data_IF_217491795702
#
_entry.id   IF_217491795702
#
_cell.length_a   1.000
_cell.length_b   1.000
_cell.length_c   1.000
_cell.angle_alpha   90.00
_cell.angle_beta   90.00
_cell.angle_gamma   90.00
#
_symmetry.space_group_name_H-M   'P 1'
#
loop_
_entity.id
_entity.type
_entity.pdbx_description
1 polymer ?
#
# COMPACT_ATOMS: atom_id res chain seq x y z
N UNK A 1 24.08 15.74 8.89
CA UNK A 1 23.38 14.87 8.73
C UNK A 1 22.20 14.60 9.91
N UNK A 2 21.08 14.66 9.89
CA UNK A 2 20.04 14.31 10.88
C UNK A 2 20.32 13.16 11.11
N UNK A 3 20.44 12.70 12.22
CA UNK A 3 19.73 11.07 12.78
C UNK A 3 18.73 11.21 13.00
N UNK A 4 17.60 10.84 11.47
CA UNK A 4 16.37 11.12 11.08
C UNK A 4 15.93 9.54 11.80
N UNK A 5 14.70 10.03 12.90
CA UNK A 5 14.55 8.92 13.38
C UNK A 5 13.32 8.27 12.10
N UNK A 6 13.62 7.54 12.19
CA UNK A 6 12.63 6.39 11.52
C UNK A 6 11.21 6.74 11.50
N UNK A 7 10.72 7.00 10.06
CA UNK A 7 9.30 7.53 9.95
C UNK A 7 8.14 6.57 10.78
N UNK A 8 6.89 7.67 10.83
CA UNK A 8 6.00 6.39 11.73
C UNK A 8 4.58 7.20 10.76
N UNK A 9 3.68 5.89 11.24
CA UNK A 9 2.30 6.52 11.07
C UNK A 9 2.07 6.32 9.59
N UNK A 10 1.37 7.85 9.12
CA UNK A 10 1.29 8.21 7.77
C UNK A 10 2.43 8.64 6.86
N UNK A 11 3.61 9.54 7.43
CA UNK A 11 4.29 9.76 6.97
C UNK A 11 5.32 8.03 6.60
N UNK A 12 5.37 7.24 7.37
CA UNK A 12 5.80 6.07 7.19
C UNK A 12 5.30 5.12 5.92
N UNK A 13 3.64 5.45 6.13
CA UNK A 13 2.69 5.00 5.00
C UNK A 13 3.17 5.48 3.33
N UNK A 14 2.99 6.77 3.42
CA UNK A 14 3.24 8.24 2.54
C UNK A 14 4.76 7.26 1.47
N UNK A 15 6.04 7.82 2.54
CA UNK A 15 7.58 6.96 1.78
C UNK A 15 7.10 5.39 1.74
N UNK A 16 6.87 4.72 2.16
CA UNK A 16 6.58 2.67 1.90
C UNK A 16 6.15 3.53 0.18
N UNK A 17 4.38 3.67 -0.14
CA UNK A 17 4.41 3.76 -1.05
C UNK A 17 4.47 4.41 -1.86
N UNK A 18 5.28 5.60 -2.09
CA UNK A 18 6.44 6.34 -3.03
C UNK A 18 6.89 5.60 -3.46
N UNK A 19 7.66 4.60 -2.74
CA UNK A 19 8.96 3.46 -2.85
C UNK A 19 8.73 2.14 -2.91
N UNK A 20 7.46 1.36 -3.40
CA UNK A 20 6.92 0.70 -3.25
C UNK A 20 7.10 0.13 -4.63
N UNK A 21 7.34 0.67 -5.06
CA UNK A 21 7.75 0.09 -6.95
C UNK A 21 9.63 -0.30 -7.00
N UNK A 22 10.02 0.80 -6.11
CA UNK A 22 11.53 0.31 -6.10
C UNK A 22 11.98 -0.82 -4.90
N UNK A 23 11.36 -1.65 -4.36
CA UNK A 23 11.56 -2.61 -3.45
C UNK A 23 11.30 -2.24 -2.00
N UNK A 24 11.29 -3.28 -1.37
CA UNK A 24 11.12 -2.86 0.22
C UNK A 24 12.05 -2.64 1.05
N UNK A 25 13.06 -3.28 0.55
CA UNK A 25 14.56 -2.96 0.98
C UNK A 25 15.07 -1.10 0.34
N UNK A 26 15.01 -0.67 -0.77
CA UNK A 26 14.93 0.74 -0.53
C UNK A 26 14.00 1.27 0.30
N UNK A 27 12.27 1.07 0.08
CA UNK A 27 11.42 1.70 0.68
C UNK A 27 12.19 2.12 2.19
N UNK A 28 12.58 0.54 3.12
CA UNK A 28 13.10 0.64 4.55
C UNK A 28 14.28 1.73 4.79
N UNK A 29 14.98 1.84 3.69
CA UNK A 29 16.08 2.63 3.55
C UNK A 29 15.57 4.18 4.32
N UNK A 30 15.18 4.81 2.58
CA UNK A 30 14.86 5.74 2.63
C UNK A 30 13.75 6.20 3.76
N UNK A 31 13.14 4.98 4.49
CA UNK A 31 12.29 5.18 5.78
C UNK A 31 12.71 5.64 6.75
N UNK A 32 14.22 5.04 6.99
CA UNK A 32 15.02 5.48 7.87
C UNK A 32 15.31 4.20 8.96
N UNK A 33 14.96 3.14 8.47
CA UNK A 33 14.95 1.75 8.67
C UNK A 33 16.57 0.89 8.20
N UNK A 34 17.28 1.61 7.66
CA UNK A 34 18.07 0.85 6.99
C UNK A 34 17.97 -0.21 6.08
N UNK A 35 18.43 -1.02 7.02
CA UNK A 35 18.69 -2.45 6.52
C UNK A 35 17.50 -3.43 7.30
N UNK A 36 17.04 -3.12 8.34
CA UNK A 36 16.18 -3.59 9.37
C UNK A 36 14.66 -3.79 8.65
N UNK A 37 14.48 -4.68 7.28
CA UNK A 37 13.31 -4.73 6.55
C UNK A 37 12.10 -5.49 7.85
N UNK A 38 12.05 -6.22 8.66
CA UNK A 38 11.64 -6.59 9.55
C UNK A 38 10.57 -5.59 10.46
N UNK A 39 11.71 -5.09 11.13
CA UNK A 39 11.21 -3.49 11.48
C UNK A 39 9.90 -3.02 11.05
N UNK A 40 11.11 -2.65 9.31
CA UNK A 40 9.76 -1.57 8.34
C UNK A 40 8.85 -1.86 7.51
N UNK A 41 8.87 -3.29 8.04
CA UNK A 41 7.46 -4.17 7.77
C UNK A 41 6.47 -4.27 8.92
N UNK A 42 6.41 -4.93 9.86
CA UNK A 42 5.91 -4.33 11.53
C UNK A 42 5.44 -3.07 11.53
N UNK A 43 6.75 -1.77 11.32
CA UNK A 43 5.70 -0.83 11.60
C UNK A 43 4.87 -0.28 10.49
N UNK A 44 5.19 -0.34 9.19
CA UNK A 44 4.28 -0.05 8.26
C UNK A 44 2.59 -0.66 8.46
N UNK A 45 2.97 -2.52 8.41
CA UNK A 45 1.61 -3.13 8.93
C UNK A 45 0.53 -2.57 10.20
N UNK A 46 1.56 -2.40 11.00
CA UNK A 46 0.85 -1.24 12.26
C UNK A 46 0.40 -0.20 12.04
N UNK A 47 1.16 1.08 11.16
CA UNK A 47 0.52 2.07 10.76
C UNK A 47 -0.68 1.71 9.77
N UNK A 48 -0.75 0.97 8.66
CA UNK A 48 -1.62 0.82 7.51
C UNK A 48 -2.59 -0.04 8.65
N UNK A 49 -2.96 -0.57 9.05
CA UNK A 49 -4.03 -1.08 10.76
C UNK A 49 -5.14 -0.23 11.50
N UNK A 50 -3.85 0.82 11.72
CA UNK A 50 -4.55 2.27 12.41
C UNK A 50 -5.47 3.25 11.36
N UNK A 51 -5.16 2.69 10.61
CA UNK A 51 -5.99 3.80 9.51
C UNK A 51 -6.75 2.61 8.62
N UNK A 52 -7.23 1.17 9.16
CA UNK A 52 -8.19 0.64 8.74
C UNK A 52 -7.77 -0.14 7.31
N UNK A 53 -6.33 -0.04 7.15
CA UNK A 53 -5.67 -0.99 5.62
C UNK A 53 -4.92 -1.86 6.18
N UNK A 54 -5.18 -3.00 5.78
CA UNK A 54 -4.59 -4.05 6.50
C UNK A 54 -4.08 -4.93 5.05
N UNK A 55 -2.23 -4.73 5.36
CA UNK A 55 -1.60 -5.38 4.22
C UNK A 55 -0.84 -6.59 4.32
N UNK A 56 -0.10 -7.73 3.50
CA UNK A 56 0.22 -8.46 3.30
C UNK A 56 1.81 -8.18 3.59
N UNK A 57 2.09 -7.75 2.43
CA UNK A 57 3.05 -6.95 1.47
C UNK A 57 3.46 -5.78 0.95
N UNK A 58 4.58 -4.88 1.13
CA UNK A 58 4.41 -3.48 0.74
C UNK A 58 4.15 -3.12 -0.78
N UNK A 59 4.04 -4.24 -1.75
CA UNK A 59 3.02 -4.27 -2.71
C UNK A 59 1.56 -4.10 -2.80
N UNK A 60 1.19 -4.51 -1.61
CA UNK A 60 -0.57 -4.41 -1.41
C UNK A 60 -0.77 -2.89 -1.66
N UNK A 61 0.01 -2.00 -0.51
CA UNK A 61 -0.03 -0.66 -0.99
C UNK A 61 -0.41 0.11 -2.21
N UNK A 62 0.18 -0.41 -3.41
CA UNK A 62 -0.05 -0.03 -4.76
C UNK A 62 -1.22 -0.86 -5.40
N UNK A 63 -1.34 -1.83 -4.35
CA UNK A 63 -2.31 -2.85 -5.33
C UNK A 63 -3.84 -2.27 -4.92
N UNK A 64 -3.88 -1.89 -3.84
CA UNK A 64 -5.73 -1.17 -3.30
C UNK A 64 -6.12 0.01 -4.02
N UNK A 65 -5.44 0.21 -4.62
CA UNK A 65 -5.92 1.32 -5.46
C UNK A 65 -7.18 0.55 -6.65
N UNK A 66 -6.86 -0.71 -7.11
CA UNK A 66 -7.20 -1.19 -8.00
C UNK A 66 -8.57 -2.12 -7.71
N UNK A 67 -8.59 -2.54 -6.58
CA UNK A 67 -9.61 -3.74 -5.66
C UNK A 67 -10.92 -3.00 -5.62
N UNK A 68 -10.53 -1.69 -5.22
CA UNK A 68 -12.12 -0.77 -5.32
C UNK A 68 -13.30 -0.52 -6.47
N UNK A 69 -12.53 -1.89 -7.09
CA UNK A 69 -13.37 -1.48 -9.03
C UNK A 69 -13.64 -3.02 -8.86
N UNK A 70 -13.56 -4.22 -8.11
CA UNK A 70 -14.16 -4.97 -8.20
C UNK A 70 -15.26 -5.02 -7.05
N UNK A 71 -16.64 -4.52 -7.32
CA UNK A 71 -17.90 -4.91 -7.00
C UNK A 71 -18.28 -5.81 -8.01
N UNK A 72 -18.45 -7.20 -7.97
CA UNK A 72 -18.70 -8.29 -8.46
C UNK A 72 -20.11 -8.20 -8.06
N UNK A 73 -20.94 -7.28 -8.79
CA UNK A 73 -21.90 -7.20 -8.56
C UNK A 73 -23.43 -5.97 -8.75
N UNK A 74 -22.34 -5.77 -10.50
CA UNK A 74 -23.54 -5.02 -11.21
C UNK A 74 -23.04 -6.14 -12.51
N UNK A 75 -23.78 -7.45 -13.15
CA UNK A 75 -24.24 -7.60 -14.59
C UNK A 75 -24.86 -6.33 -14.66
N UNK A 76 -24.57 -5.12 -15.25
CA UNK A 76 -24.54 -4.93 -16.26
C UNK A 76 -25.05 -5.01 -17.88
N UNK A 77 -26.23 -6.27 -17.67
CA UNK A 77 -26.70 -6.65 -18.86
C UNK A 77 -26.28 -5.95 -20.10
N UNK A 78 -25.60 -6.03 -21.08
CA UNK A 78 -25.65 -5.96 -22.27
C UNK A 78 -27.01 -6.00 -22.56
N UNK A 79 -28.38 -4.87 -22.11
CA UNK A 79 -29.23 -5.07 -23.29
C UNK A 79 -28.96 -4.35 -24.30
N UNK A 80 -28.77 -5.85 -25.27
CA UNK A 80 -28.91 -5.67 -26.88
C UNK A 80 -30.01 -5.14 -27.32
N UNK A 81 -30.17 -3.90 -27.77
CA UNK A 81 -31.01 -3.08 -28.86
C UNK A 81 -31.84 -4.93 -29.26
N UNK A 82 -32.92 -4.85 -28.90
CA UNK A 82 -33.44 -6.19 -29.15
C UNK A 82 -34.30 -5.15 -30.58
N UNK A 83 -34.34 -6.08 -31.41
CA UNK A 83 -34.64 -5.53 -32.96
C UNK A 83 -35.88 -6.13 -32.80
N UNK A 84 -37.02 -4.97 -33.17
CA UNK A 84 -37.95 -5.42 -34.44
C UNK A 84 -38.35 -4.04 -34.96
#
# INVERSE_FOLDING_TARGET
>A
MSKSKPLTDLELIDCAKANAKQGVENAAKLSGYGDDIDKFMDALQTACHRIGVNIDSLSDLIKEQQQIRQIPGLEIAPDSESSL
#
